data_IF_204620150142
#
_entry.id   IF_204620150142
#
_cell.length_a   1.000
_cell.length_b   1.000
_cell.length_c   1.000
_cell.angle_alpha   90.00
_cell.angle_beta   90.00
_cell.angle_gamma   90.00
#
_symmetry.space_group_name_H-M   'P 1'
#
loop_
_entity.id
_entity.type
_entity.pdbx_description
1 polymer ?
#
# COMPACT_ATOMS: atom_id res chain seq x y z
N UNK A 1 -4.29 -18.76 17.22
CA UNK A 1 -4.58 -17.68 17.69
C UNK A 1 -2.88 -16.70 17.71
N UNK A 2 -3.20 -15.55 17.04
CA UNK A 2 -2.37 -14.31 17.41
C UNK A 2 -2.89 -13.02 17.19
N UNK A 3 -3.63 -13.13 18.96
CA UNK A 3 -4.15 -11.80 19.24
C UNK A 3 -3.17 -10.95 19.14
N UNK A 4 -3.30 -9.87 18.20
CA UNK A 4 -2.39 -8.83 18.50
C UNK A 4 -3.27 -7.58 18.86
N UNK A 5 -4.28 -7.09 19.33
CA UNK A 5 -5.59 -6.14 19.41
C UNK A 5 -4.19 -5.36 19.53
N UNK A 6 -4.45 -3.88 18.75
CA UNK A 6 -4.05 -3.05 18.82
C UNK A 6 -4.83 -1.61 19.75
N UNK A 7 -4.56 -1.85 21.23
CA UNK A 7 -4.92 -0.72 22.02
C UNK A 7 -5.02 0.29 21.53
N UNK A 8 -6.16 0.90 21.69
CA UNK A 8 -6.67 2.59 21.80
C UNK A 8 -5.71 3.16 23.12
N UNK A 9 -4.97 4.17 22.36
CA UNK A 9 -4.16 5.34 23.17
C UNK A 9 -5.21 5.53 24.29
N UNK A 10 -4.97 4.70 26.00
CA UNK A 10 -5.19 4.59 26.74
C UNK A 10 -4.96 5.93 27.24
N UNK A 11 -6.24 7.42 27.62
CA UNK A 11 -5.72 8.12 28.32
C UNK A 11 -5.35 7.79 29.80
N UNK A 12 -4.52 7.94 30.60
CA UNK A 12 -4.75 8.35 31.94
C UNK A 12 -2.87 8.26 32.46
N UNK A 13 -2.90 9.62 32.91
CA UNK A 13 -2.48 9.84 33.86
C UNK A 13 -2.89 11.28 35.06
N UNK A 14 -4.20 10.53 35.66
CA UNK A 14 -4.74 11.44 36.78
C UNK A 14 -4.45 10.40 37.98
N UNK A 15 -3.58 10.23 38.48
CA UNK A 15 -3.55 9.75 40.39
C UNK A 15 -4.66 11.10 41.27
N UNK A 16 -5.85 9.97 41.74
CA UNK A 16 -6.48 10.41 42.21
C UNK A 16 -5.82 9.95 43.83
N UNK A 17 -6.24 10.69 44.96
CA UNK A 17 -5.74 10.65 46.17
C UNK A 17 -7.46 10.41 46.86
N UNK A 18 -8.01 9.27 47.54
CA UNK A 18 -9.05 9.15 48.08
C UNK A 18 -9.65 10.08 49.40
N UNK A 19 -9.92 10.03 50.31
CA UNK A 19 -11.04 11.23 50.85
C UNK A 19 -10.75 11.46 52.45
N UNK A 20 -10.62 12.72 52.81
CA UNK A 20 -10.98 13.09 54.13
C UNK A 20 -11.53 14.57 54.26
N UNK A 21 -12.50 14.56 54.93
CA UNK A 21 -13.03 16.35 55.42
C UNK A 21 -13.69 16.15 57.14
N UNK A 22 -13.67 16.82 57.67
CA UNK A 22 -13.90 18.14 57.43
C UNK A 22 -13.41 19.43 58.18
N UNK A 23 -13.78 20.36 58.30
CA UNK A 23 -13.68 21.73 59.30
C UNK A 23 -12.59 22.54 59.19
N UNK A 24 -12.98 23.94 58.43
CA UNK A 24 -13.28 24.65 59.53
C UNK A 24 -13.19 26.31 58.41
N UNK A 25 -14.25 27.63 58.37
CA UNK A 25 -14.26 28.56 58.11
C UNK A 25 -13.14 29.90 57.86
N UNK A 26 -13.11 30.69 56.79
CA UNK A 26 -12.96 31.57 56.96
C UNK A 26 -13.19 32.75 55.98
N UNK A 27 -13.93 33.37 55.84
CA UNK A 27 -15.20 34.60 54.40
C UNK A 27 -13.43 35.89 54.15
N UNK A 28 -13.82 36.35 53.00
CA UNK A 28 -13.90 37.96 52.36
C UNK A 28 -12.64 38.01 51.16
N UNK A 29 -12.82 39.39 50.31
CA UNK A 29 -13.64 39.33 49.31
C UNK A 29 -12.76 39.54 47.96
N UNK A 30 -13.53 39.50 46.72
CA UNK A 30 -12.81 40.63 45.67
C UNK A 30 -11.86 40.23 44.81
N UNK A 31 -12.18 39.85 43.55
CA UNK A 31 -12.03 40.96 42.48
C UNK A 31 -12.35 40.21 40.94
N UNK A 32 -13.91 40.51 40.63
CA UNK A 32 -13.95 40.04 39.53
C UNK A 32 -13.58 40.84 38.22
N UNK A 33 -12.62 40.30 37.65
CA UNK A 33 -12.44 41.08 36.13
C UNK A 33 -12.77 39.89 35.15
N UNK A 34 -13.97 40.54 34.88
CA UNK A 34 -14.51 39.81 33.41
C UNK A 34 -13.68 39.92 32.36
N UNK A 35 -13.13 38.95 31.83
CA UNK A 35 -12.17 38.41 30.89
C UNK A 35 -13.05 38.14 29.77
N UNK A 36 -13.94 38.88 29.00
CA UNK A 36 -14.74 38.24 27.68
C UNK A 36 -13.55 38.18 26.46
N UNK A 37 -13.69 36.73 26.54
CA UNK A 37 -13.07 35.93 25.24
C UNK A 37 -14.04 36.17 24.16
N UNK A 38 -13.55 37.09 23.35
CA UNK A 38 -14.41 36.82 22.28
C UNK A 38 -13.63 35.25 20.98
N UNK A 39 -14.54 34.88 21.06
CA UNK A 39 -14.93 33.70 19.97
C UNK A 39 -14.68 34.19 18.74
N UNK A 40 -14.02 34.70 17.54
CA UNK A 40 -14.13 35.06 16.43
C UNK A 40 -13.92 33.29 15.80
N UNK A 41 -15.07 32.72 15.74
CA UNK A 41 -14.97 31.48 14.96
C UNK A 41 -16.62 32.11 14.13
N UNK A 42 -16.35 32.18 12.94
CA UNK A 42 -17.29 32.17 11.62
C UNK A 42 -17.17 32.48 10.48
N UNK A 43 -16.08 31.82 9.84
CA UNK A 43 -15.58 32.09 8.35
C UNK A 43 -16.72 31.73 7.72
N UNK A 44 -17.32 32.47 6.39
CA UNK A 44 -18.17 31.65 6.03
C UNK A 44 -17.99 30.43 4.96
N UNK A 45 -19.34 29.53 5.42
CA UNK A 45 -19.49 27.89 5.44
C UNK A 45 -19.35 28.36 3.47
N UNK A 46 -18.37 27.61 2.75
CA UNK A 46 -17.77 28.03 1.59
C UNK A 46 -18.96 26.98 1.08
N UNK A 47 -20.04 27.61 -0.24
CA UNK A 47 -21.06 27.26 -0.74
C UNK A 47 -20.50 25.65 -1.62
N UNK A 48 -21.50 24.86 -1.64
CA UNK A 48 -21.35 23.51 -1.95
C UNK A 48 -21.65 23.30 -3.32
N UNK A 49 -21.33 24.08 -4.36
CA UNK A 49 -21.34 24.02 -5.73
C UNK A 49 -21.03 22.81 -6.61
N UNK A 50 -21.60 22.33 -7.24
CA UNK A 50 -21.31 20.99 -8.04
C UNK A 50 -20.03 21.05 -8.15
N UNK A 51 -19.37 20.29 -7.54
CA UNK A 51 -17.69 20.31 -7.76
C UNK A 51 -17.40 19.74 -9.53
N UNK A 52 -16.78 19.99 -10.33
CA UNK A 52 -16.40 19.45 -11.51
C UNK A 52 -15.16 18.50 -11.51
N UNK A 53 -15.66 17.23 -11.79
CA UNK A 53 -15.11 15.89 -11.39
C UNK A 53 -13.78 15.42 -12.38
N UNK A 54 -13.38 16.56 -13.41
CA UNK A 54 -12.54 15.99 -14.57
C UNK A 54 -12.00 17.24 -14.81
N UNK A 55 -11.74 18.06 -14.57
CA UNK A 55 -10.99 20.01 -15.02
C UNK A 55 -9.87 19.67 -15.91
N UNK A 56 -10.14 20.25 -16.90
CA UNK A 56 -8.71 20.07 -17.66
C UNK A 56 -7.78 20.70 -16.91
N UNK A 57 -5.92 20.27 -17.11
CA UNK A 57 -4.70 20.46 -16.37
C UNK A 57 -4.29 21.40 -17.30
N UNK A 58 -4.50 21.54 -18.38
CA UNK A 58 -3.78 22.68 -19.64
C UNK A 58 -2.81 22.19 -20.09
N UNK A 59 -1.86 22.74 -20.62
CA UNK A 59 -0.98 22.16 -21.85
C UNK A 59 0.72 22.86 -21.03
N UNK A 60 1.35 21.96 -21.16
CA UNK A 60 3.07 21.72 -20.69
C UNK A 60 3.58 21.91 -22.28
N UNK A 61 4.73 22.50 -21.84
CA UNK A 61 6.33 22.75 -23.33
C UNK A 61 7.32 22.05 -22.48
N UNK A 62 7.69 21.14 -23.50
CA UNK A 62 9.04 20.48 -23.05
C UNK A 62 9.86 20.81 -24.33
N UNK A 63 11.21 20.90 -23.61
CA UNK A 63 12.50 21.48 -24.30
C UNK A 63 13.36 20.96 -24.09
N UNK A 64 14.21 20.30 -25.30
CA UNK A 64 15.58 19.53 -25.34
C UNK A 64 16.77 20.70 -25.00
N UNK A 65 17.50 20.22 -24.35
CA UNK A 65 18.51 21.15 -23.49
C UNK A 65 19.86 20.90 -24.51
N UNK A 66 19.97 20.61 -25.49
CA UNK A 66 21.02 20.96 -26.84
C UNK A 66 20.18 21.96 -27.83
N UNK A 67 19.53 23.17 -28.16
CA UNK A 67 18.85 23.93 -29.02
C UNK A 67 17.68 23.91 -29.12
N UNK A 68 16.56 25.17 -29.17
CA UNK A 68 15.88 25.94 -29.06
C UNK A 68 14.71 25.23 -30.15
N UNK A 69 14.79 24.20 -30.78
CA UNK A 69 14.79 23.67 -32.37
C UNK A 69 13.64 22.33 -32.36
N UNK A 70 13.42 22.22 -30.94
CA UNK A 70 12.14 21.22 -30.71
C UNK A 70 11.64 21.36 -29.51
N UNK A 71 10.36 22.45 -29.32
CA UNK A 71 9.09 22.47 -28.49
C UNK A 71 8.52 20.91 -28.88
N UNK A 72 8.23 20.61 -27.84
CA UNK A 72 6.88 19.27 -27.90
C UNK A 72 6.10 19.73 -26.59
N UNK A 73 4.42 20.29 -27.55
CA UNK A 73 3.53 20.67 -26.47
C UNK A 73 3.31 19.73 -26.07
N UNK A 74 2.90 18.97 -24.44
CA UNK A 74 2.29 18.20 -23.99
C UNK A 74 0.63 18.54 -23.74
N UNK A 75 -0.58 17.76 -23.69
CA UNK A 75 -1.64 18.01 -23.05
C UNK A 75 -1.85 17.41 -21.73
N UNK A 76 -2.33 17.52 -20.43
CA UNK A 76 -2.46 16.50 -19.29
C UNK A 76 -3.83 16.67 -19.04
N UNK A 77 -4.20 15.64 -19.01
CA UNK A 77 -6.04 15.52 -18.94
C UNK A 77 -6.16 14.41 -17.73
N UNK A 78 -7.61 14.37 -17.21
CA UNK A 78 -8.45 13.54 -16.54
C UNK A 78 -8.82 12.80 -16.75
N UNK A 79 -8.64 11.12 -16.42
CA UNK A 79 -9.65 10.22 -17.28
C UNK A 79 -10.23 9.42 -16.20
N UNK A 80 -11.78 9.59 -16.25
CA UNK A 80 -12.62 9.35 -15.09
C UNK A 80 -12.66 7.84 -15.14
N UNK A 81 -11.83 6.85 -15.85
CA UNK A 81 -11.65 5.15 -15.65
C UNK A 81 -10.05 5.16 -16.46
N UNK A 82 -10.08 3.90 -15.81
CA UNK A 82 -8.71 3.13 -16.32
C UNK A 82 -9.41 2.86 -18.17
N UNK A 83 -10.56 2.49 -18.41
CA UNK A 83 -11.40 2.12 -19.43
C UNK A 83 -10.78 2.91 -20.18
N UNK A 84 -10.81 4.14 -20.06
CA UNK A 84 -11.05 5.44 -21.19
C UNK A 84 -9.05 5.39 -21.83
N UNK A 85 -8.57 4.39 -20.84
CA UNK A 85 -7.26 4.17 -21.78
C UNK A 85 -6.74 3.01 -22.11
N UNK A 86 -6.41 3.52 -23.50
CA UNK A 86 -6.17 1.79 -24.11
C UNK A 86 -5.05 1.34 -22.94
N UNK A 87 -5.50 -0.06 -22.82
CA UNK A 87 -4.80 -1.27 -22.25
C UNK A 87 -2.57 -1.15 -22.51
N UNK A 88 -2.79 -0.98 -24.09
CA UNK A 88 -1.55 -0.93 -24.58
C UNK A 88 -0.65 0.14 -24.17
N UNK A 89 -1.29 1.30 -24.40
CA UNK A 89 -0.64 2.36 -23.64
C UNK A 89 -0.58 2.56 -22.08
N UNK A 90 -1.35 2.38 -21.35
CA UNK A 90 -1.37 2.15 -19.73
C UNK A 90 0.17 1.16 -19.51
N UNK A 91 -0.07 -0.03 -20.52
CA UNK A 91 1.24 -1.23 -19.41
C UNK A 91 2.42 -1.01 -20.18
N UNK A 92 2.40 -0.11 -21.69
CA UNK A 92 3.53 0.74 -21.89
C UNK A 92 4.18 1.62 -20.84
N UNK A 93 3.82 2.57 -20.71
CA UNK A 93 4.00 3.12 -19.48
C UNK A 93 4.25 2.54 -17.79
N UNK A 94 3.59 1.26 -17.73
CA UNK A 94 4.30 0.44 -16.62
C UNK A 94 5.52 -1.01 -16.87
N UNK A 95 6.03 -0.77 -17.91
CA UNK A 95 6.92 -1.40 -18.54
C UNK A 95 8.30 -0.75 -18.31
N UNK A 96 7.64 0.42 -19.00
CA UNK A 96 9.19 1.64 -19.60
C UNK A 96 9.45 2.13 -18.18
N UNK A 97 8.94 2.84 -17.23
CA UNK A 97 9.00 3.68 -16.23
C UNK A 97 10.08 2.74 -15.46
N UNK A 98 10.00 1.39 -15.49
CA UNK A 98 10.95 -0.08 -14.87
C UNK A 98 12.32 -0.34 -15.31
N UNK A 99 12.37 0.39 -16.84
CA UNK A 99 13.44 0.06 -17.83
C UNK A 99 13.48 -1.31 -18.55
N UNK A 100 12.97 -2.55 -17.60
CA UNK A 100 13.42 -3.98 -17.99
C UNK A 100 12.05 -4.80 -17.46
N UNK A 101 11.65 -5.37 -18.19
CA UNK A 101 10.69 -6.51 -17.75
C UNK A 101 11.07 -7.32 -16.48
N UNK A 102 12.40 -7.54 -16.19
CA UNK A 102 12.57 -8.04 -14.87
C UNK A 102 12.00 -7.34 -13.37
N UNK A 103 11.76 -6.01 -13.62
CA UNK A 103 10.76 -5.24 -12.06
C UNK A 103 9.48 -4.67 -12.52
N UNK A 104 9.30 -5.39 -13.96
CA UNK A 104 7.53 -5.40 -13.85
C UNK A 104 6.62 -5.58 -12.63
N UNK A 105 5.64 -4.84 -12.38
CA UNK A 105 4.93 -4.94 -11.45
C UNK A 105 3.04 -5.55 -11.83
N UNK A 106 2.96 -6.45 -11.62
CA UNK A 106 1.27 -6.84 -12.21
C UNK A 106 0.39 -6.28 -11.59
N UNK A 107 0.46 -5.33 -10.51
CA UNK A 107 -0.63 -4.33 -10.01
C UNK A 107 -0.61 -3.15 -10.85
N UNK A 108 -0.03 -2.39 -11.38
CA UNK A 108 0.06 -1.39 -12.30
C UNK A 108 -0.50 -1.81 -13.63
N UNK A 109 -0.55 -2.74 -13.89
CA UNK A 109 -1.15 -3.12 -15.23
C UNK A 109 -2.44 -2.84 -15.58
N UNK A 110 -2.92 -2.59 -16.94
CA UNK A 110 -4.85 -2.28 -17.40
C UNK A 110 -5.22 -2.83 -16.55
N UNK A 111 -4.56 -4.65 -16.74
CA UNK A 111 -5.42 -5.52 -16.71
C UNK A 111 -6.16 -5.62 -15.19
N UNK A 112 -5.56 -5.60 -13.82
CA UNK A 112 -5.47 -5.33 -12.92
C UNK A 112 -6.05 -4.57 -11.95
N UNK A 113 -6.10 -3.31 -12.80
CA UNK A 113 -6.80 -2.04 -12.51
C UNK A 113 -7.89 -1.46 -12.37
N UNK A 114 -8.10 -2.22 -14.11
CA UNK A 114 -9.59 -2.26 -14.98
C UNK A 114 -10.17 -3.43 -14.17
N UNK A 115 -9.91 -4.22 -13.53
CA UNK A 115 -10.52 -5.41 -12.62
C UNK A 115 -11.19 -5.04 -11.37
N UNK A 116 -10.40 -3.78 -10.90
CA UNK A 116 -10.81 -3.54 -9.61
C UNK A 116 -12.03 -1.75 -9.77
N UNK A 117 -11.93 -1.85 -11.46
CA UNK A 117 -13.06 -0.70 -11.28
C UNK A 117 -14.85 -1.65 -12.05
N UNK A 118 -14.08 -2.34 -12.81
CA UNK A 118 -15.62 -2.83 -13.86
C UNK A 118 -16.17 -3.46 -12.59
N UNK A 119 -15.53 -4.05 -11.20
CA UNK A 119 -16.43 -5.37 -10.61
C UNK A 119 -16.56 -4.44 -9.27
N UNK A 120 -16.71 -3.09 -9.36
CA UNK A 120 -17.06 -2.32 -8.36
C UNK A 120 -16.56 -1.84 -6.65
N UNK A 121 -15.23 -2.69 -6.86
CA UNK A 121 -13.99 -2.93 -5.43
C UNK A 121 -13.55 -1.10 -5.77
N UNK A 122 -13.47 -0.40 -6.49
CA UNK A 122 -12.58 0.86 -6.72
C UNK A 122 -13.30 1.73 -7.78
N UNK A 123 -14.37 1.99 -6.83
CA UNK A 123 -15.37 3.04 -7.50
C UNK A 123 -16.29 4.49 -6.08
N UNK A 124 -17.18 4.86 -6.88
CA UNK A 124 -17.71 6.37 -5.72
C UNK A 124 -18.22 5.52 -5.23
N UNK A 125 -18.98 4.64 -5.24
CA UNK A 125 -19.23 3.66 -3.91
C UNK A 125 -18.73 3.40 -3.46
N UNK A 126 -17.72 3.17 -2.84
CA UNK A 126 -17.22 2.42 -2.27
C UNK A 126 -15.78 3.77 -1.60
N UNK A 127 -16.38 4.77 -2.13
CA UNK A 127 -15.64 6.07 -1.60
C UNK A 127 -13.82 6.17 -2.33
N UNK A 128 -14.03 5.26 -3.76
CA UNK A 128 -12.97 5.24 -4.26
C UNK A 128 -13.58 5.93 -5.87
N UNK A 129 -13.40 6.94 -6.03
CA UNK A 129 -13.57 8.00 -7.60
C UNK A 129 -12.37 8.23 -8.12
N UNK A 130 -12.38 7.20 -9.15
CA UNK A 130 -11.22 7.03 -10.04
C UNK A 130 -10.88 8.91 -10.75
N UNK A 131 -9.68 8.84 -11.18
CA UNK A 131 -9.61 10.26 -11.43
C UNK A 131 -7.88 10.04 -12.17
N UNK A 132 -7.77 9.03 -13.10
CA UNK A 132 -6.60 8.74 -13.40
C UNK A 132 -5.78 10.20 -14.45
N UNK A 133 -4.39 10.39 -14.02
CA UNK A 133 -3.91 11.87 -14.79
C UNK A 133 -3.11 10.81 -15.84
N UNK A 134 -3.34 11.71 -17.47
CA UNK A 134 -2.79 11.02 -18.72
C UNK A 134 -2.34 12.04 -19.36
N UNK A 135 -1.02 12.35 -19.41
CA UNK A 135 -0.16 13.15 -20.58
C UNK A 135 0.16 12.19 -22.12
N UNK A 136 -0.32 13.57 -23.19
CA UNK A 136 -0.46 13.00 -24.83
C UNK A 136 0.39 14.11 -25.64
N UNK A 137 1.18 13.70 -26.28
CA UNK A 137 1.91 14.71 -27.00
C UNK A 137 1.00 15.25 -27.95
N UNK A 138 1.47 16.04 -29.07
CA UNK A 138 0.39 16.43 -30.40
C UNK A 138 -0.30 15.50 -30.98
N UNK A 139 0.11 14.62 -31.49
CA UNK A 139 -0.01 13.31 -31.83
C UNK A 139 -1.03 12.61 -31.17
N UNK A 140 -1.43 12.88 -30.44
CA UNK A 140 -2.02 11.72 -29.41
C UNK A 140 -1.50 10.66 -28.72
N UNK A 141 -0.17 10.31 -28.67
CA UNK A 141 0.61 9.39 -27.93
C UNK A 141 0.64 9.89 -26.68
N UNK A 142 0.58 8.31 -25.73
CA UNK A 142 0.58 8.36 -24.42
C UNK A 142 1.91 8.44 -24.08
N UNK A 143 2.64 9.63 -23.36
CA UNK A 143 3.82 9.80 -22.65
C UNK A 143 3.63 9.36 -21.37
N UNK A 144 2.67 9.37 -20.27
CA UNK A 144 2.66 9.07 -19.41
C UNK A 144 1.51 9.12 -18.72
N UNK A 145 1.25 8.32 -17.40
CA UNK A 145 -0.18 7.65 -16.89
C UNK A 145 0.35 7.62 -15.35
N UNK A 146 -0.58 8.07 -14.50
CA UNK A 146 -0.81 8.52 -13.04
C UNK A 146 -1.81 7.47 -12.63
N UNK A 147 -2.03 6.07 -11.93
CA UNK A 147 -3.22 5.43 -10.91
C UNK A 147 -3.62 6.57 -9.63
N UNK A 148 -5.18 7.27 -10.01
CA UNK A 148 -5.47 8.17 -9.03
C UNK A 148 -6.59 8.19 -8.75
N UNK A 149 -7.22 8.31 -7.61
CA UNK A 149 -8.51 7.99 -6.94
C UNK A 149 -8.60 9.35 -5.76
N UNK A 150 -9.72 9.84 -6.03
CA UNK A 150 -10.36 10.92 -5.12
C UNK A 150 -11.10 10.12 -3.95
N UNK A 151 -10.86 10.16 -2.99
CA UNK A 151 -10.76 9.18 -1.88
C UNK A 151 -11.65 10.11 -0.86
N UNK A 152 -12.59 9.51 -0.03
CA UNK A 152 -13.87 9.78 0.54
C UNK A 152 -13.59 9.23 2.24
N UNK A 153 -12.45 8.32 2.04
CA UNK A 153 -11.85 7.93 3.41
C UNK A 153 -10.44 7.56 3.42
N UNK A 154 -9.51 7.08 4.09
CA UNK A 154 -8.25 6.10 4.21
C UNK A 154 -8.63 4.68 4.30
N UNK A 155 -9.67 4.06 3.99
CA UNK A 155 -9.53 2.74 3.81
C UNK A 155 -8.92 2.34 2.86
N UNK A 156 -7.99 1.17 2.50
CA UNK A 156 -7.82 0.33 1.83
C UNK A 156 -6.62 0.92 1.01
N UNK A 157 -5.73 2.16 1.49
CA UNK A 157 -4.53 2.61 1.02
C UNK A 157 -3.46 2.08 1.93
N UNK A 158 -3.49 1.74 3.16
CA UNK A 158 -2.48 0.64 3.92
C UNK A 158 -1.29 1.80 4.25
N UNK A 159 -1.49 3.51 4.15
CA UNK A 159 -0.57 4.43 5.13
C UNK A 159 -1.48 4.26 5.71
N UNK A 160 -1.55 4.74 7.24
CA UNK A 160 -2.76 5.32 7.71
C UNK A 160 -2.61 6.54 8.31
N UNK A 161 -3.06 7.85 8.25
CA UNK A 161 -3.61 9.29 8.23
C UNK A 161 -4.69 9.52 9.04
N UNK A 162 -5.34 8.11 10.10
CA UNK A 162 -5.92 8.85 10.76
C UNK A 162 -6.02 10.32 11.89
N UNK A 163 -4.90 9.96 12.61
CA UNK A 163 -4.28 11.18 13.44
C UNK A 163 -4.38 12.36 13.02
N UNK A 164 -4.25 12.33 11.48
CA UNK A 164 -4.04 14.01 10.41
C UNK A 164 -5.79 14.20 10.30
N UNK A 165 -6.49 13.58 9.70
CA UNK A 165 -7.89 13.15 9.67
C UNK A 165 -8.86 13.97 11.20
N UNK A 166 -8.35 13.18 12.07
CA UNK A 166 -8.50 14.01 13.30
C UNK A 166 -8.24 15.25 13.58
N UNK A 167 -6.92 15.66 13.48
CA UNK A 167 -6.26 16.88 13.46
C UNK A 167 -7.20 17.85 12.50
N UNK A 168 -7.14 17.47 11.77
CA UNK A 168 -8.11 18.92 10.70
C UNK A 168 -9.56 18.75 11.07
N UNK A 169 -9.96 18.04 11.69
CA UNK A 169 -11.69 17.72 11.99
C UNK A 169 -11.87 19.13 13.76
N UNK A 170 -10.44 18.75 14.28
CA UNK A 170 -10.69 19.33 15.69
C UNK A 170 -10.19 21.08 15.32
N UNK A 171 -9.51 21.21 14.73
CA UNK A 171 -9.44 22.51 13.46
C UNK A 171 -10.87 23.26 12.86
N UNK A 172 -11.87 22.19 12.99
CA UNK A 172 -12.94 22.83 11.90
C UNK A 172 -12.97 22.92 10.70
N UNK A 173 -11.86 21.85 10.53
CA UNK A 173 -11.87 22.01 8.90
C UNK A 173 -11.83 20.57 8.47
N UNK A 174 -12.43 20.34 6.66
CA UNK A 174 -12.71 18.89 6.36
C UNK A 174 -11.57 18.20 5.78
N UNK A 175 -11.21 17.01 6.52
CA UNK A 175 -9.67 16.38 5.55
C UNK A 175 -10.10 15.82 4.34
N UNK A 176 -11.39 15.28 4.03
CA UNK A 176 -11.66 14.59 2.67
C UNK A 176 -12.75 15.56 2.42
N UNK A 177 -12.94 15.10 0.80
CA UNK A 177 -11.87 14.37 0.08
C UNK A 177 -10.06 14.73 -0.43
N UNK A 178 -9.32 13.60 0.02
CA UNK A 178 -8.38 13.79 -0.54
C UNK A 178 -8.34 12.86 -2.35
N UNK A 179 -7.04 13.17 -2.68
CA UNK A 179 -6.49 12.71 -3.44
C UNK A 179 -5.42 11.88 -3.51
N UNK A 180 -5.38 10.33 -3.59
CA UNK A 180 -4.83 9.33 -3.57
C UNK A 180 -3.98 8.60 -4.83
N UNK A 181 -2.78 8.52 -4.87
CA UNK A 181 -2.17 7.42 -5.61
C UNK A 181 -1.51 6.64 -5.74
N UNK A 182 -2.30 5.68 -6.04
CA UNK A 182 -1.76 3.76 -5.13
C UNK A 182 -2.33 2.84 -6.21
N UNK A 183 -1.60 1.85 -5.94
CA UNK A 183 -2.83 0.47 -6.37
C UNK A 183 -3.89 0.56 -4.92
N UNK A 184 -4.82 0.38 -5.46
CA UNK A 184 -6.23 0.25 -4.54
C UNK A 184 -5.82 -1.35 -3.74
N UNK A 185 -6.29 -1.27 -2.80
CA UNK A 185 -5.80 -2.82 -1.63
C UNK A 185 -5.00 -3.32 -1.47
N UNK A 186 -4.03 -2.28 -2.12
CA UNK A 186 -2.55 -3.47 -2.50
C UNK A 186 -1.39 -2.62 -1.93
N UNK A 187 -0.69 -3.20 -0.72
CA UNK A 187 0.47 -2.30 -0.27
C UNK A 187 1.72 -2.41 -0.59
N UNK A 188 2.12 -2.47 -1.67
CA UNK A 188 3.09 -3.05 -3.11
C UNK A 188 3.93 -1.96 -3.35
N UNK A 189 5.10 -2.14 -3.20
CA UNK A 189 6.06 -0.82 -3.43
C UNK A 189 6.31 -1.00 -5.21
N UNK A 190 6.42 -0.04 -5.69
CA UNK A 190 6.54 0.53 -6.95
C UNK A 190 6.15 1.65 -7.66
N UNK A 191 6.27 2.26 -8.88
CA UNK A 191 6.39 3.57 -9.24
C UNK A 191 4.83 3.40 -9.56
N UNK A 192 4.57 5.42 -9.09
CA UNK A 192 3.09 5.49 -9.10
C UNK A 192 3.13 6.71 -10.23
N UNK A 193 4.09 7.28 -10.48
CA UNK A 193 3.95 8.28 -11.91
C UNK A 193 4.89 7.44 -13.25
N UNK A 194 3.96 6.79 -13.64
CA UNK A 194 4.18 5.91 -15.06
C UNK A 194 4.66 6.86 -16.07
N UNK A 195 6.03 7.17 -16.94
CA UNK A 195 6.56 7.68 -17.87
C UNK A 195 7.17 6.83 -19.07
N UNK A 196 6.55 7.20 -20.10
CA UNK A 196 7.50 6.03 -21.36
C UNK A 196 9.24 6.72 -21.19
N UNK A 197 9.76 5.62 -22.01
CA UNK A 197 11.20 6.04 -22.11
C UNK A 197 11.73 7.30 -23.10
N UNK A 198 11.21 8.19 -23.21
CA UNK A 198 11.62 9.21 -24.09
C UNK A 198 12.91 9.63 -23.78
N UNK A 199 13.73 10.57 -24.60
CA UNK A 199 13.92 12.03 -23.90
C UNK A 199 13.23 13.23 -23.30
N UNK A 200 12.01 13.06 -23.34
CA UNK A 200 11.44 14.17 -22.49
C UNK A 200 11.09 13.18 -21.23
N UNK A 201 11.48 12.10 -20.99
CA UNK A 201 10.94 11.52 -19.73
C UNK A 201 11.15 12.22 -18.17
N UNK A 202 12.51 13.10 -18.09
CA UNK A 202 11.59 14.12 -16.77
C UNK A 202 11.14 14.96 -16.65
N UNK A 203 10.85 15.58 -18.27
CA UNK A 203 10.19 17.09 -18.43
C UNK A 203 8.83 16.26 -18.04
N UNK A 204 8.49 14.92 -18.66
CA UNK A 204 7.03 14.24 -18.60
C UNK A 204 6.61 14.32 -17.18
N UNK A 205 7.72 13.45 -16.47
CA UNK A 205 7.23 13.56 -14.70
C UNK A 205 7.42 14.79 -14.25
N UNK A 206 7.85 16.12 -14.28
CA UNK A 206 7.64 17.08 -13.84
C UNK A 206 6.05 17.67 -14.10
N UNK A 207 5.99 17.42 -15.10
CA UNK A 207 4.62 17.78 -15.77
C UNK A 207 3.42 17.31 -15.16
N UNK A 208 3.38 15.70 -14.92
CA UNK A 208 2.83 15.30 -14.30
C UNK A 208 2.53 15.13 -12.77
N UNK A 209 3.60 15.76 -11.64
CA UNK A 209 3.74 16.11 -10.75
C UNK A 209 3.03 17.46 -10.59
N UNK A 210 3.70 18.42 -11.16
CA UNK A 210 2.49 19.90 -11.04
C UNK A 210 1.11 19.74 -11.39
N UNK A 211 0.76 18.62 -12.41
CA UNK A 211 -0.75 18.33 -12.87
C UNK A 211 -0.90 17.78 -11.62
N UNK A 212 -0.74 16.71 -10.88
CA UNK A 212 -1.39 16.46 -9.16
C UNK A 212 -1.81 17.73 -8.76
N UNK A 213 -0.83 18.76 -7.90
CA UNK A 213 -0.71 19.82 -7.40
C UNK A 213 -2.38 20.25 -8.13
N UNK A 214 -2.52 21.19 -9.18
CA UNK A 214 -3.00 22.35 -9.73
C UNK A 214 -4.29 21.25 -9.82
N UNK A 215 -5.10 19.90 -10.19
CA UNK A 215 -5.85 19.08 -9.85
C UNK A 215 -6.26 19.86 -8.64
N UNK A 216 -5.34 19.25 -7.48
CA UNK A 216 -5.68 19.02 -6.15
C UNK A 216 -5.99 20.41 -5.61
N UNK A 217 -5.39 22.17 -6.20
CA UNK A 217 -5.64 23.34 -6.08
C UNK A 217 -6.96 23.47 -6.48
N UNK A 218 -7.31 22.66 -7.41
CA UNK A 218 -8.69 23.08 -8.64
C UNK A 218 -10.34 21.99 -8.06
N UNK A 219 -9.88 21.07 -7.14
CA UNK A 219 -10.66 20.32 -6.62
C UNK A 219 -11.06 20.72 -4.90
N UNK A 220 -10.06 21.28 -4.44
CA UNK A 220 -10.68 21.94 -2.92
C UNK A 220 -10.29 20.67 -2.57
N UNK A 221 -9.12 19.73 -2.31
CA UNK A 221 -9.11 18.56 -1.53
C UNK A 221 -7.92 19.19 -0.28
N UNK A 222 -7.72 18.61 0.61
CA UNK A 222 -7.17 18.58 1.56
C UNK A 222 -5.34 18.66 1.16
N UNK A 223 -5.33 17.34 0.55
CA UNK A 223 -3.99 16.84 0.25
C UNK A 223 -3.55 16.08 -0.94
N UNK A 224 -2.88 15.50 -1.04
CA UNK A 224 -2.24 14.27 -2.23
C UNK A 224 -1.13 12.93 -1.68
N UNK A 225 -1.73 12.10 -1.75
CA UNK A 225 -0.96 11.29 -1.20
C UNK A 225 -0.60 10.18 -2.17
N UNK A 226 1.01 9.84 -2.19
CA UNK A 226 1.51 9.12 -2.87
C UNK A 226 2.12 7.90 -2.16
N UNK A 227 1.86 6.38 -2.28
CA UNK A 227 1.82 5.17 -1.42
C UNK A 227 2.62 4.29 -1.64
N UNK A 228 3.94 3.83 -1.47
CA UNK A 228 4.50 2.76 -1.83
C UNK A 228 5.50 3.04 -2.85
N UNK A 229 5.34 4.57 -3.59
CA UNK A 229 6.51 4.99 -4.72
C UNK A 229 7.72 4.18 -4.48
N UNK A 230 7.87 4.18 -5.77
CA UNK A 230 9.40 3.76 -5.73
C UNK A 230 10.44 4.27 -4.70
N UNK A 231 11.79 4.22 -3.90
CA UNK A 231 12.68 5.23 -3.05
C UNK A 231 13.21 6.47 -4.39
N UNK A 232 13.54 5.91 -5.74
CA UNK A 232 14.06 7.36 -6.50
C UNK A 232 12.91 7.91 -7.07
N UNK A 233 11.60 7.33 -6.94
CA UNK A 233 10.28 8.40 -6.81
C UNK A 233 9.72 9.13 -5.62
N UNK A 234 10.29 8.72 -4.80
CA UNK A 234 10.20 9.10 -3.42
C UNK A 234 11.34 10.10 -3.20
N UNK A 235 12.64 10.39 -3.02
CA UNK A 235 13.68 11.23 -3.84
C UNK A 235 13.09 12.30 -4.53
N UNK A 236 12.64 12.02 -5.13
CA UNK A 236 12.16 12.90 -6.73
C UNK A 236 11.23 14.19 -6.52
N UNK A 237 10.08 13.21 -5.65
CA UNK A 237 8.94 14.09 -4.91
C UNK A 237 9.39 14.82 -3.92
N UNK A 238 10.16 14.72 -3.01
CA UNK A 238 10.63 15.67 -1.81
C UNK A 238 11.31 17.35 -2.40
N UNK A 239 12.03 16.52 -3.48
CA UNK A 239 12.71 18.35 -4.01
C UNK A 239 11.23 18.72 -4.94
N UNK A 240 9.94 18.37 -4.55
CA UNK A 240 8.55 19.32 -5.55
C UNK A 240 7.74 19.36 -4.26
N UNK A 241 8.40 19.51 -2.91
CA UNK A 241 7.53 19.85 -1.78
C UNK A 241 6.59 18.75 -1.16
N UNK A 242 6.72 17.48 -1.54
CA UNK A 242 6.13 16.73 -0.79
C UNK A 242 7.07 16.25 0.73
N UNK A 243 5.82 16.30 1.70
CA UNK A 243 6.41 15.68 3.00
C UNK A 243 6.69 14.00 2.46
N UNK A 244 7.75 13.52 3.45
CA UNK A 244 8.10 12.48 3.38
C UNK A 244 8.50 11.27 4.66
N UNK A 245 7.66 10.22 3.94
CA UNK A 245 7.14 9.42 5.95
C UNK A 245 7.45 7.56 5.14
N UNK A 246 8.65 7.26 5.68
CA UNK A 246 8.75 5.91 6.00
C UNK A 246 7.86 5.10 6.06
N UNK A 247 7.89 3.69 6.27
CA UNK A 247 7.22 2.77 7.04
C UNK A 247 8.17 1.24 6.82
N UNK A 248 7.51 0.01 7.17
CA UNK A 248 8.12 -1.12 7.20
C UNK A 248 7.44 -2.00 6.90
N UNK A 249 7.75 -2.91 6.09
CA UNK A 249 7.42 -4.35 5.44
C UNK A 249 8.63 -4.98 5.58
N UNK A 250 8.28 -6.61 5.12
CA UNK A 250 8.89 -7.74 5.62
C UNK A 250 8.85 -8.39 3.86
N UNK A 251 10.32 -8.47 3.71
CA UNK A 251 10.64 -9.55 2.13
C UNK A 251 11.50 -10.54 2.48
N UNK A 252 11.34 -11.49 1.83
CA UNK A 252 12.17 -12.48 2.00
C UNK A 252 13.45 -12.23 0.55
N UNK A 253 14.84 -12.60 0.95
CA UNK A 253 15.49 -12.16 -0.52
C UNK A 253 16.08 -12.97 -0.94
N UNK A 254 15.83 -13.89 -2.24
CA UNK A 254 16.71 -14.65 -2.69
C UNK A 254 17.81 -14.75 -2.84
N UNK A 255 18.95 -15.63 -2.34
CA UNK A 255 20.24 -15.58 -2.44
C UNK A 255 20.52 -16.40 -3.15
N UNK A 256 20.69 -16.71 -4.57
CA UNK A 256 20.44 -17.87 -5.76
C UNK A 256 20.35 -19.25 -5.19
N UNK A 257 19.55 -19.51 -4.34
CA UNK A 257 19.02 -20.91 -3.42
C UNK A 257 18.64 -21.81 -4.74
N UNK A 258 19.05 -23.31 -4.99
CA UNK A 258 18.15 -23.96 -5.71
C UNK A 258 17.49 -24.80 -5.09
N UNK A 259 17.18 -25.22 -3.71
CA UNK A 259 16.08 -25.45 -2.86
C UNK A 259 15.75 -24.65 -1.45
N UNK A 260 14.68 -25.29 -1.36
CA UNK A 260 14.20 -24.73 0.49
C UNK A 260 15.61 -24.84 1.26
N UNK A 261 15.75 -26.07 1.35
CA UNK A 261 16.53 -26.64 2.27
C UNK A 261 18.22 -26.10 1.92
N UNK A 262 18.36 -25.52 1.18
CA UNK A 262 19.51 -24.38 1.34
C UNK A 262 19.29 -22.95 1.19
N UNK A 263 17.88 -22.82 1.66
CA UNK A 263 17.89 -21.37 2.21
C UNK A 263 18.14 -21.56 4.02
N UNK A 264 17.27 -22.99 4.20
CA UNK A 264 17.41 -23.68 5.57
C UNK A 264 18.82 -23.31 6.29
N UNK A 265 19.79 -23.42 5.29
CA UNK A 265 21.34 -23.21 5.95
C UNK A 265 21.82 -22.11 5.86
N UNK A 266 21.20 -21.07 5.67
CA UNK A 266 21.54 -19.79 6.17
C UNK A 266 21.19 -19.46 7.60
N UNK A 267 19.52 -20.09 7.89
CA UNK A 267 19.33 -19.85 9.20
C UNK A 267 19.94 -20.50 10.76
N UNK A 268 19.62 -19.45 11.43
CA UNK A 268 20.21 -20.13 12.98
C UNK A 268 19.82 -21.90 13.10
N UNK A 269 20.29 -22.64 13.39
CA UNK A 269 19.93 -23.67 13.72
C UNK A 269 18.47 -24.12 15.12
N UNK A 270 18.05 -23.20 15.52
CA UNK A 270 17.26 -23.36 16.43
C UNK A 270 15.62 -22.90 15.64
N UNK A 271 16.02 -21.75 14.14
CA UNK A 271 14.56 -21.45 13.22
C UNK A 271 14.74 -22.13 12.25
N UNK A 272 15.74 -22.92 12.03
CA UNK A 272 15.32 -24.34 11.10
C UNK A 272 14.87 -25.30 11.72
N UNK A 273 15.30 -25.34 12.63
CA UNK A 273 14.13 -26.42 13.32
C UNK A 273 12.94 -26.05 13.46
N UNK A 274 12.66 -24.82 13.49
CA UNK A 274 11.38 -25.15 14.28
C UNK A 274 10.51 -24.83 12.99
N UNK A 275 11.23 -24.29 11.57
CA UNK A 275 10.50 -24.55 10.68
C UNK A 275 10.03 -25.59 10.10
N UNK A 276 11.37 -26.93 10.40
CA UNK A 276 10.88 -28.20 9.78
C UNK A 276 9.40 -28.64 10.22
N UNK A 277 9.44 -28.45 12.04
CA UNK A 277 8.62 -28.88 12.59
C UNK A 277 7.46 -28.39 12.02
N UNK A 278 7.25 -27.26 11.58
CA UNK A 278 5.85 -26.75 11.13
C UNK A 278 5.30 -27.04 9.70
N UNK A 279 6.52 -27.16 9.25
CA UNK A 279 5.93 -28.11 7.76
C UNK A 279 5.40 -29.36 7.70
N UNK A 280 6.05 -30.19 8.71
CA UNK A 280 5.95 -31.55 9.31
C UNK A 280 4.51 -31.93 9.92
N UNK A 281 4.04 -31.00 10.52
CA UNK A 281 2.62 -30.44 10.79
C UNK A 281 1.61 -30.47 9.74
N UNK A 282 1.72 -30.27 8.89
CA UNK A 282 0.85 -30.21 7.60
C UNK A 282 0.37 -31.46 7.37
N UNK A 283 1.13 -32.06 6.78
CA UNK A 283 1.10 -33.86 6.44
C UNK A 283 0.71 -34.21 7.10
N UNK A 284 0.79 -34.15 9.16
CA UNK A 284 0.21 -35.44 10.18
C UNK A 284 -1.19 -34.90 9.91
N UNK A 285 -1.52 -33.12 9.40
CA UNK A 285 -2.75 -33.35 9.50
C UNK A 285 -3.56 -33.67 8.02
N UNK A 286 -3.52 -34.78 7.19
CA UNK A 286 -3.92 -35.30 5.73
C UNK A 286 -3.82 -33.82 4.80
N UNK A 287 -3.37 -32.69 4.85
CA UNK A 287 -3.58 -31.73 4.28
C UNK A 287 -2.45 -31.75 2.71
N UNK A 288 -3.03 -31.90 1.81
CA UNK A 288 -2.17 -31.62 0.36
C UNK A 288 -1.84 -30.25 -0.06
N UNK A 289 -0.88 -29.73 -0.10
CA UNK A 289 -0.60 -28.20 -0.75
C UNK A 289 -0.42 -28.20 -2.40
N UNK A 290 -1.24 -27.85 -2.98
CA UNK A 290 -0.63 -27.42 -4.17
C UNK A 290 -0.50 -26.22 -4.87
N UNK A 291 0.43 -25.88 -5.66
CA UNK A 291 0.06 -24.18 -6.51
C UNK A 291 -0.63 -24.20 -8.02
N UNK A 292 -1.58 -23.57 -8.13
CA UNK A 292 -2.13 -23.68 -9.11
C UNK A 292 -2.06 -22.41 -9.73
N UNK A 293 -1.67 -21.95 -10.95
CA UNK A 293 -1.30 -21.20 -11.76
C UNK A 293 -2.16 -21.03 -13.34
N UNK A 294 -2.55 -20.21 -13.63
CA UNK A 294 -3.25 -19.69 -15.17
C UNK A 294 -4.20 -20.50 -15.21
N UNK A 295 -4.31 -21.24 -16.07
CA UNK A 295 -5.21 -21.95 -16.78
C UNK A 295 -5.32 -23.40 -15.68
N UNK A 296 -4.67 -23.52 -15.00
CA UNK A 296 -4.58 -24.75 -13.83
C UNK A 296 -5.96 -24.45 -12.54
N UNK A 297 -5.82 -22.53 -12.74
CA UNK A 297 -6.54 -22.25 -11.24
C UNK A 297 -8.67 -22.01 -12.25
N UNK A 298 -9.12 -23.11 -12.50
CA UNK A 298 -10.92 -23.50 -12.53
C UNK A 298 -11.44 -22.51 -12.01
N UNK A 299 -12.65 -22.43 -12.21
CA UNK A 299 -13.69 -21.73 -11.81
C UNK A 299 -14.22 -21.72 -10.60
N UNK A 300 -14.16 -23.15 -9.89
CA UNK A 300 -14.51 -23.47 -8.79
C UNK A 300 -13.55 -22.94 -7.29
N UNK A 301 -12.28 -23.34 -7.99
CA UNK A 301 -10.99 -22.40 -6.92
C UNK A 301 -11.18 -20.82 -6.94
N UNK A 302 -11.78 -20.15 -7.27
CA UNK A 302 -12.10 -18.81 -7.24
C UNK A 302 -13.68 -18.80 -6.56
N UNK A 303 -14.62 -19.74 -6.42
CA UNK A 303 -15.26 -19.53 -5.64
C UNK A 303 -15.23 -20.09 -4.05
N UNK A 304 -14.23 -20.85 -3.90
CA UNK A 304 -13.75 -21.64 -2.82
C UNK A 304 -12.77 -20.43 -1.86
N UNK A 305 -11.77 -19.79 -2.80
CA UNK A 305 -11.28 -18.50 -2.60
C UNK A 305 -11.80 -17.37 -2.02
N UNK A 306 -12.73 -16.96 -2.86
CA UNK A 306 -14.29 -15.91 -2.59
C UNK A 306 -14.39 -16.58 -1.03
N UNK A 307 -14.84 -17.41 -0.85
CA UNK A 307 -15.16 -18.14 0.91
C UNK A 307 -14.04 -17.93 1.93
N UNK A 308 -12.79 -18.32 1.46
CA UNK A 308 -12.32 -17.92 2.03
C UNK A 308 -11.71 -16.50 2.61
N UNK A 309 -11.66 -16.18 1.64
CA UNK A 309 -11.13 -14.61 1.73
C UNK A 309 -12.08 -13.66 2.64
N UNK A 310 -13.77 -14.48 2.51
CA UNK A 310 -14.56 -13.63 3.31
C UNK A 310 -14.80 -14.23 4.89
N UNK A 311 -14.20 -15.32 4.55
CA UNK A 311 -14.06 -15.38 6.29
C UNK A 311 -12.98 -14.94 6.99
N UNK A 312 -11.70 -14.68 6.34
CA UNK A 312 -10.52 -13.56 6.95
C UNK A 312 -11.49 -12.74 7.24
N UNK A 313 -12.05 -11.66 6.38
CA UNK A 313 -12.16 -10.14 5.85
C UNK A 313 -13.34 -10.23 7.19
N UNK A 314 -14.41 -10.55 7.68
CA UNK A 314 -15.30 -10.95 8.46
C UNK A 314 -14.55 -10.66 9.96
N UNK A 315 -13.91 -11.30 10.10
CA UNK A 315 -13.11 -11.53 11.67
C UNK A 315 -11.76 -10.76 11.80
N UNK A 316 -11.73 -10.15 10.91
CA UNK A 316 -10.46 -9.15 11.22
C UNK A 316 -11.17 -7.73 11.01
N UNK A 317 -11.75 -7.15 9.76
CA UNK A 317 -11.49 -6.20 9.49
C UNK A 317 -12.95 -5.55 9.01
N UNK A 318 -14.42 -6.61 9.21
CA UNK A 318 -15.33 -5.63 9.19
C UNK A 318 -16.09 -5.57 7.83
N UNK A 319 -15.49 -5.17 7.12
CA UNK A 319 -15.65 -5.41 5.43
C UNK A 319 -14.98 -5.64 4.55
N UNK A 320 -15.29 -6.51 3.55
CA UNK A 320 -14.20 -7.23 2.37
C UNK A 320 -14.26 -5.79 1.33
N UNK A 321 -13.10 -5.57 0.64
CA UNK A 321 -12.83 -4.89 -0.21
C UNK A 321 -13.09 -5.86 -1.57
N UNK A 322 -12.59 -6.66 -1.93
CA UNK A 322 -12.70 -7.41 -2.82
C UNK A 322 -14.07 -8.15 -3.10
N UNK A 323 -14.67 -8.15 -4.31
CA UNK A 323 -15.84 -8.72 -5.01
C UNK A 323 -15.51 -10.39 -5.32
N UNK A 324 -16.66 -11.04 -5.44
CA UNK A 324 -16.12 -12.38 -5.92
C UNK A 324 -16.40 -12.27 -7.53
N UNK A 325 -16.22 -11.54 -8.35
CA UNK A 325 -16.34 -10.58 -9.58
C UNK A 325 -14.96 -10.90 -10.23
N UNK A 326 -14.51 -10.17 -9.37
CA UNK A 326 -13.15 -9.75 -9.07
C UNK A 326 -11.95 -10.76 -9.39
N UNK A 327 -11.97 -12.01 -8.54
CA UNK A 327 -11.12 -12.82 -8.62
C UNK A 327 -11.45 -13.94 -9.79
N UNK A 328 -12.48 -13.78 -10.59
CA UNK A 328 -12.72 -14.23 -11.44
C UNK A 328 -12.29 -13.69 -12.35
N UNK A 329 -12.19 -12.05 -12.69
CA UNK A 329 -11.95 -11.20 -13.56
C UNK A 329 -10.08 -11.60 -13.79
N UNK A 330 -9.43 -11.17 -12.36
CA UNK A 330 -7.88 -10.82 -12.40
C UNK A 330 -7.40 -12.49 -13.10
N UNK A 331 -8.59 -13.61 -12.56
CA UNK A 331 -7.70 -14.92 -13.03
C UNK A 331 -7.74 -14.84 -14.62
N UNK A 332 -8.81 -14.66 -15.43
CA UNK A 332 -8.84 -14.56 -16.90
C UNK A 332 -8.12 -13.42 -17.73
N UNK A 333 -7.76 -11.86 -16.90
CA UNK A 333 -7.15 -10.75 -17.47
C UNK A 333 -5.48 -11.55 -17.48
N UNK A 334 -5.22 -11.75 -16.45
CA UNK A 334 -4.23 -11.58 -15.89
C UNK A 334 -3.17 -13.30 -16.01
N UNK A 335 -3.86 -13.92 -15.98
CA UNK A 335 -3.67 -15.72 -16.63
C UNK A 335 -2.16 -16.28 -15.76
N UNK A 336 -1.18 -16.38 -16.77
CA UNK A 336 0.10 -16.99 -16.06
C UNK A 336 0.42 -15.89 -14.61
N UNK A 337 0.21 -14.67 -14.61
CA UNK A 337 0.80 -13.76 -13.70
C UNK A 337 0.07 -14.15 -12.42
N UNK A 338 -0.94 -14.77 -12.04
CA UNK A 338 -1.47 -15.77 -10.87
C UNK A 338 -1.25 -16.91 -10.51
N UNK A 339 -0.72 -16.51 -9.04
CA UNK A 339 -0.82 -18.01 -8.58
C UNK A 339 -1.87 -18.25 -7.36
N UNK A 340 -2.61 -19.19 -7.40
CA UNK A 340 -2.72 -19.60 -6.19
C UNK A 340 -2.55 -20.76 -5.48
N UNK A 341 -1.71 -20.68 -4.00
CA UNK A 341 -1.44 -21.80 -3.22
C UNK A 341 -2.75 -22.32 -2.24
N UNK A 342 -3.43 -23.75 -2.57
CA UNK A 342 -4.30 -24.10 -2.11
C UNK A 342 -3.50 -25.51 -1.13
N UNK A 343 -4.86 -25.40 -0.40
CA UNK A 343 -4.73 -26.21 0.57
C UNK A 343 -5.91 -27.23 0.53
N UNK A 344 -5.43 -28.72 0.18
CA UNK A 344 -7.17 -29.87 0.32
C UNK A 344 -6.93 -31.14 1.72
N UNK A 345 -8.11 -31.26 1.76
CA UNK A 345 -8.26 -31.96 3.09
C UNK A 345 -9.32 -33.28 2.21
N UNK A 346 -9.15 -34.66 1.34
CA UNK A 346 -9.92 -35.04 1.30
C UNK A 346 -10.56 -34.80 -0.51
N UNK A 347 -9.83 -34.22 -1.14
CA UNK A 347 -9.74 -33.17 -2.11
C UNK A 347 -10.74 -32.57 -1.91
N UNK A 348 -11.47 -31.92 -1.21
CA UNK A 348 -11.91 -30.59 -0.80
C UNK A 348 -10.97 -29.52 -0.64
N UNK A 349 -11.39 -28.44 -0.89
CA UNK A 349 -10.54 -27.16 -0.59
C UNK A 349 -10.43 -26.58 0.75
N UNK A 350 -9.70 -26.46 1.40
CA UNK A 350 -10.18 -26.10 2.51
C UNK A 350 -9.29 -24.22 3.22
N UNK A 351 -8.29 -23.88 2.25
CA UNK A 351 -7.43 -22.95 2.36
C UNK A 351 -7.19 -22.81 1.28
N UNK A 352 -6.53 -21.24 1.10
CA UNK A 352 -5.93 -21.04 -0.18
C UNK A 352 -5.10 -19.40 -0.23
N UNK A 353 -4.35 -19.08 -0.45
CA UNK A 353 -3.24 -17.93 -0.42
C UNK A 353 -3.26 -17.45 -1.76
N UNK A 354 -3.75 -16.28 -2.49
CA UNK A 354 -3.53 -15.61 -3.75
C UNK A 354 -2.25 -14.94 -3.83
N UNK A 355 -1.15 -14.81 -4.89
CA UNK A 355 -0.45 -14.08 -5.14
C UNK A 355 -0.56 -14.22 -6.60
N UNK A 356 0.32 -13.05 -6.55
CA UNK A 356 0.74 -12.47 -8.22
C UNK A 356 2.29 -12.84 -8.40
N UNK A 357 2.73 -12.76 -9.82
CA UNK A 357 4.11 -12.44 -9.94
C UNK A 357 4.44 -11.93 -11.28
N UNK A 358 5.34 -11.09 -10.41
CA UNK A 358 5.92 -10.23 -10.99
C UNK A 358 7.04 -10.26 -11.88
N UNK A 359 8.09 -9.71 -12.30
CA UNK A 359 8.98 -9.65 -13.45
C UNK A 359 10.18 -10.76 -12.20
N UNK A 360 10.27 -9.94 -11.15
CA UNK A 360 11.44 -10.64 -10.12
C UNK A 360 11.09 -11.14 -9.08
N UNK A 361 9.79 -10.80 -8.56
CA UNK A 361 9.01 -10.98 -7.73
C UNK A 361 7.53 -11.71 -7.14
N UNK A 362 7.95 -12.69 -6.35
CA UNK A 362 6.33 -12.89 -5.76
C UNK A 362 5.75 -12.11 -4.59
N UNK A 363 4.62 -11.99 -4.88
CA UNK A 363 3.60 -10.99 -4.68
C UNK A 363 2.13 -11.79 -3.63
N UNK A 364 2.67 -11.79 -2.05
CA UNK A 364 1.70 -12.68 -1.65
C UNK A 364 0.32 -11.39 -0.62
N UNK A 365 -0.64 -11.63 -1.37
CA UNK A 365 -2.00 -11.01 -0.72
C UNK A 365 -2.78 -11.21 -0.10
N UNK A 366 -3.33 -11.96 -0.37
CA UNK A 366 -4.80 -12.49 0.51
C UNK A 366 -5.20 -14.00 1.39
N UNK A 367 -4.87 -14.11 2.14
CA UNK A 367 -5.42 -15.50 2.40
C UNK A 367 -6.56 -15.65 3.50
N UNK A 368 -7.36 -17.33 3.28
CA UNK A 368 -8.02 -17.35 4.16
C UNK A 368 -8.25 -19.31 4.23
N UNK A 369 -9.28 -19.78 4.64
CA UNK A 369 -9.42 -20.67 4.88
C UNK A 369 -10.65 -20.78 5.61
N UNK A 370 -11.75 -22.13 5.73
CA UNK A 370 -12.58 -22.23 5.71
C UNK A 370 -13.22 -21.52 7.41
N UNK A 371 -14.50 -20.99 7.64
CA UNK A 371 -14.36 -21.03 9.35
C UNK A 371 -14.48 -21.82 10.37
N UNK A 372 -15.23 -22.73 10.07
CA UNK A 372 -14.89 -24.03 10.54
C UNK A 372 -13.96 -24.45 10.97
N UNK A 373 -13.05 -24.62 10.07
CA UNK A 373 -11.90 -25.28 10.64
C UNK A 373 -10.71 -24.51 10.74
N UNK A 374 -9.94 -25.58 12.09
CA UNK A 374 -8.42 -25.16 12.73
C UNK A 374 -7.16 -25.68 12.36
N UNK A 375 -6.43 -25.22 11.52
CA UNK A 375 -5.30 -25.95 10.47
C UNK A 375 -4.19 -25.31 11.18
N UNK A 376 -3.89 -26.01 12.08
CA UNK A 376 -2.24 -25.08 12.33
C UNK A 376 -1.04 -25.23 11.97
N UNK A 377 -0.50 -24.36 11.93
CA UNK A 377 0.50 -23.65 10.87
C UNK A 377 0.26 -23.66 9.39
N UNK A 378 -0.71 -23.89 9.20
CA UNK A 378 -1.35 -23.78 7.61
C UNK A 378 -1.15 -22.58 7.10
N UNK A 379 -1.46 -21.56 7.70
CA UNK A 379 -1.19 -20.03 6.85
C UNK A 379 0.01 -19.82 7.06
N UNK A 380 1.28 -20.53 7.83
CA UNK A 380 2.45 -20.27 7.67
C UNK A 380 3.17 -21.08 6.51
N UNK A 381 2.26 -22.11 6.20
CA UNK A 381 3.39 -23.03 4.81
C UNK A 381 2.42 -22.36 3.94
N UNK A 382 1.08 -22.56 3.21
CA UNK A 382 0.89 -21.44 2.64
C UNK A 382 1.41 -20.12 1.97
N UNK A 383 1.16 -19.22 2.62
CA UNK A 383 1.60 -18.37 2.80
C UNK A 383 3.18 -17.64 2.89
N UNK A 384 3.80 -18.74 3.11
CA UNK A 384 5.51 -18.15 3.34
C UNK A 384 6.34 -19.16 3.01
N UNK A 385 6.33 -20.40 3.20
CA UNK A 385 7.30 -21.46 2.67
C UNK A 385 6.68 -21.72 1.70
N UNK A 386 5.55 -22.22 1.02
CA UNK A 386 5.27 -22.28 -0.43
C UNK A 386 5.39 -21.29 -1.08
N UNK A 387 5.43 -20.11 -0.80
CA UNK A 387 5.85 -19.01 -1.27
C UNK A 387 6.97 -18.94 -1.78
N UNK A 388 7.92 -18.95 -0.50
CA UNK A 388 9.32 -19.16 -0.86
C UNK A 388 10.25 -19.89 -1.70
N UNK A 389 9.14 -21.27 -1.49
CA UNK A 389 9.62 -22.41 -2.60
C UNK A 389 9.09 -21.89 -4.26
N UNK A 390 8.08 -21.55 -4.65
CA UNK A 390 7.54 -20.89 -5.87
C UNK A 390 8.68 -19.91 -6.42
N UNK A 391 9.07 -18.79 -5.65
CA UNK A 391 10.41 -17.92 -5.45
C UNK A 391 11.35 -18.41 -6.39
N UNK A 392 11.86 -19.92 -5.35
CA UNK A 392 13.00 -20.17 -5.87
C UNK A 392 12.91 -21.32 -7.08
N UNK A 393 12.38 -21.68 -7.39
CA UNK A 393 11.61 -22.29 -8.40
C UNK A 393 11.72 -21.73 -10.23
N UNK A 394 11.31 -20.47 -9.58
CA UNK A 394 10.92 -19.45 -10.69
C UNK A 394 12.03 -18.32 -11.05
N UNK A 395 13.42 -18.72 -10.09
CA UNK A 395 14.08 -17.91 -10.18
C UNK A 395 13.97 -16.08 -9.87
N UNK A 396 12.85 -16.15 -8.48
CA UNK A 396 12.40 -14.93 -8.40
C UNK A 396 13.30 -13.89 -7.27
N UNK A 397 13.70 -13.02 -7.06
CA UNK A 397 14.59 -12.39 -6.42
C UNK A 397 14.29 -12.21 -4.87
N UNK A 398 12.69 -12.38 -5.24
CA UNK A 398 11.88 -12.33 -3.45
C UNK A 398 10.91 -12.12 -3.16
N UNK A 399 10.35 -12.49 -2.32
CA UNK A 399 8.86 -12.70 -1.85
C UNK A 399 8.67 -11.56 -0.90
N UNK A 400 7.69 -11.08 -1.70
CA UNK A 400 6.58 -9.57 -1.03
C UNK A 400 5.74 -10.08 -0.14
N UNK A 401 5.32 -10.12 0.90
CA UNK A 401 4.12 -11.20 1.72
C UNK A 401 3.40 -9.79 2.37
N UNK A 402 3.39 -8.77 1.86
CA UNK A 402 2.40 -7.87 2.15
C UNK A 402 2.92 -7.16 3.72
N UNK A 403 1.70 -6.28 4.15
CA UNK A 403 1.63 -5.99 5.61
C UNK A 403 1.67 -6.39 6.63
N UNK A 404 2.26 -6.19 7.51
CA UNK A 404 1.68 -6.50 9.22
C UNK A 404 3.00 -7.89 9.23
N UNK A 405 2.96 -8.07 10.68
CA UNK A 405 3.66 -9.44 11.14
C UNK A 405 5.04 -10.17 11.48
N UNK A 406 5.42 -9.50 12.76
CA UNK A 406 6.78 -9.56 13.36
C UNK A 406 7.15 -10.90 13.33
N UNK A 407 6.33 -12.20 13.16
CA UNK A 407 5.85 -13.57 12.81
C UNK A 407 6.80 -13.99 11.72
N UNK A 408 7.12 -13.07 10.58
CA UNK A 408 7.73 -13.58 9.72
C UNK A 408 9.21 -13.06 9.37
N UNK A 409 9.52 -12.46 10.35
CA UNK A 409 11.02 -12.73 10.86
C UNK A 409 11.79 -13.96 10.97
N UNK A 410 11.04 -14.75 11.84
CA UNK A 410 10.98 -16.06 12.23
C UNK A 410 11.08 -17.19 11.49
N UNK A 411 10.73 -16.66 9.92
CA UNK A 411 10.16 -17.79 8.91
C UNK A 411 11.55 -16.93 7.35
N UNK A 412 12.48 -16.09 7.98
CA UNK A 412 13.40 -15.89 6.72
C UNK A 412 12.77 -14.45 6.36
N UNK A 413 11.74 -13.81 6.31
CA UNK A 413 11.32 -12.08 5.80
C UNK A 413 12.10 -10.86 6.92
N UNK A 414 12.88 -9.96 6.18
CA UNK A 414 13.75 -9.28 6.82
C UNK A 414 12.93 -7.75 6.87
N UNK A 415 12.76 -6.97 7.55
CA UNK A 415 12.45 -5.71 7.19
C UNK A 415 12.76 -4.54 6.26
N UNK A 416 12.24 -3.76 5.70
CA UNK A 416 13.06 -3.35 4.23
C UNK A 416 11.74 -2.20 4.65
N UNK A 417 12.66 -1.14 4.32
CA UNK A 417 11.86 0.33 4.16
C UNK A 417 10.91 0.42 3.35
N UNK A 418 9.64 0.88 3.38
CA UNK A 418 8.98 1.44 2.35
C UNK A 418 8.64 3.30 2.65
N UNK A 419 8.19 3.54 1.37
CA UNK A 419 7.70 4.67 1.14
C UNK A 419 6.26 5.26 1.04
N UNK A 420 6.62 6.53 1.30
CA UNK A 420 5.15 7.57 1.40
C UNK A 420 5.33 8.98 0.92
N UNK A 421 4.72 9.52 0.06
CA UNK A 421 5.11 11.06 -0.06
C UNK A 421 3.95 11.79 0.11
N UNK A 422 3.35 12.69 0.73
CA UNK A 422 2.33 13.68 1.37
C UNK A 422 2.59 15.50 0.64
N UNK A 423 1.57 15.99 0.13
CA UNK A 423 1.07 17.23 -0.28
C UNK A 423 0.27 17.49 0.70
N UNK A 424 0.03 18.25 1.73
CA UNK A 424 -0.86 19.14 2.54
C UNK A 424 -0.88 20.27 1.48
N UNK A 425 -2.23 20.87 1.61
CA UNK A 425 -1.94 22.11 0.58
C UNK A 425 -2.02 23.87 1.68
N UNK A 426 -2.54 23.22 3.30
CA UNK A 426 -2.70 24.21 4.40
C UNK A 426 -1.20 24.23 4.67
N UNK A 427 0.01 25.23 4.94
CA UNK A 427 0.59 25.73 5.65
C UNK A 427 1.06 24.98 6.86
N UNK A 428 -0.07 25.89 7.46
CA UNK A 428 -0.18 24.98 9.00
C UNK A 428 0.03 23.78 9.45
N UNK A 429 -0.70 23.18 8.77
CA UNK A 429 -1.10 21.69 9.14
C UNK A 429 0.47 20.84 8.08
N UNK A 430 0.39 21.69 7.13
CA UNK A 430 2.09 21.12 6.53
C UNK A 430 3.26 21.16 7.27
N UNK A 431 3.44 21.95 8.10
CA UNK A 431 4.37 22.27 9.63
C UNK A 431 4.43 21.06 10.18
N UNK A 432 2.91 21.06 10.87
CA UNK A 432 2.64 20.39 12.20
C UNK A 432 3.46 18.38 11.84
N UNK A 433 2.76 18.72 10.44
CA UNK A 433 2.36 16.82 10.51
C UNK A 433 4.34 17.09 9.59
N UNK A 434 4.69 17.69 9.01
CA UNK A 434 6.29 17.82 8.96
C UNK A 434 7.54 17.73 9.88
N UNK A 435 6.48 18.26 11.33
CA UNK A 435 7.40 18.02 12.43
C UNK A 435 6.97 16.46 13.31
N UNK A 436 5.93 16.40 12.62
CA UNK A 436 5.35 14.61 13.26
C UNK A 436 6.55 13.70 12.55
N UNK A 437 6.25 13.60 11.18
CA UNK A 437 7.32 12.72 10.57
C UNK A 437 8.90 12.70 10.65
N UNK A 438 9.72 13.64 11.09
CA UNK A 438 10.89 13.47 11.39
C UNK A 438 10.63 12.87 12.94
N UNK A 439 10.01 12.75 13.50
CA UNK A 439 10.08 11.81 14.96
C UNK A 439 9.72 10.89 14.76
N UNK A 440 8.88 10.04 13.64
CA UNK A 440 8.56 8.88 13.38
C UNK A 440 9.29 8.21 12.87
N UNK A 441 9.66 9.21 11.48
CA UNK A 441 11.07 8.33 10.84
C UNK A 441 11.68 7.77 11.89
N UNK A 442 12.13 8.62 12.45
CA UNK A 442 13.32 7.97 13.35
C UNK A 442 13.32 6.93 14.56
N UNK A 443 11.74 6.97 15.08
CA UNK A 443 11.42 5.73 15.77
C UNK A 443 10.92 4.30 14.47
N UNK A 444 10.39 4.38 13.57
CA UNK A 444 10.49 3.78 12.52
C UNK A 444 12.23 2.75 12.24
N UNK A 445 13.46 3.47 11.68
CA UNK A 445 14.31 3.34 12.02
C UNK A 445 14.93 2.68 12.70
N UNK A 446 14.91 3.07 14.27
CA UNK A 446 14.67 2.20 15.60
C UNK A 446 14.66 0.85 15.29
N UNK A 447 13.15 0.88 15.23
CA UNK A 447 12.45 -0.27 15.22
C UNK A 447 12.72 -1.69 14.64
N UNK A 448 13.20 -0.78 13.00
CA UNK A 448 13.92 -1.72 12.11
C UNK A 448 15.42 -2.45 12.67
N UNK A 449 15.74 -1.56 12.89
CA UNK A 449 18.05 -2.06 13.51
C UNK A 449 17.55 -3.01 14.69
N UNK A 450 16.41 -2.74 15.86
CA UNK A 450 16.31 -3.67 16.61
C UNK A 450 15.70 -5.09 16.26
N UNK A 451 14.90 -4.99 15.11
CA UNK A 451 14.40 -6.23 14.20
C UNK A 451 14.82 -7.05 13.61
N UNK A 452 16.17 -5.97 12.59
CA UNK A 452 17.45 -6.99 12.12
C UNK A 452 18.69 -7.33 12.94
N UNK A 453 19.16 -6.59 14.20
CA UNK A 453 19.63 -7.45 15.21
C UNK A 453 19.35 -8.82 15.67
N UNK A 454 17.63 -8.76 15.90
CA UNK A 454 16.95 -10.00 16.50
C UNK A 454 16.97 -11.21 15.11
N UNK A 455 17.28 -10.82 14.32
CA UNK A 455 16.95 -11.86 12.79
C UNK A 455 17.12 -12.93 12.98
N UNK A 456 16.91 -13.97 11.97
CA UNK A 456 16.51 -15.17 11.89
C UNK A 456 18.02 -16.37 11.63
N UNK A 457 18.68 -14.89 10.88
CA UNK A 457 19.39 -15.85 10.01
C UNK A 457 20.98 -15.72 10.85
N UNK A 458 21.83 -16.86 10.24
CA UNK A 458 23.36 -16.60 10.94
C UNK A 458 24.26 -15.38 10.97
N UNK A 459 25.20 -15.02 10.86
CA UNK A 459 25.84 -13.22 11.82
C UNK A 459 26.37 -13.17 10.20
N UNK A 460 26.77 -13.80 9.19
CA UNK A 460 27.37 -13.67 7.76
C UNK A 460 26.44 -12.88 7.07
N UNK A 461 25.09 -13.70 7.02
CA UNK A 461 23.93 -13.13 6.16
C UNK A 461 23.47 -12.14 6.80
N UNK A 462 23.22 -11.87 7.96
CA UNK A 462 22.69 -10.52 8.19
C UNK A 462 23.46 -9.04 8.69
N UNK A 463 25.20 -9.28 8.59
CA UNK A 463 25.80 -8.41 7.72
C UNK A 463 25.84 -7.58 6.56
N UNK A 464 25.33 -8.59 5.36
CA UNK A 464 25.23 -8.28 4.18
C UNK A 464 24.10 -7.92 3.69
N UNK A 465 22.93 -7.95 5.09
CA UNK A 465 21.88 -7.44 4.71
C UNK A 465 22.09 -6.10 5.03
N UNK A 466 22.65 -5.50 6.10
CA UNK A 466 22.57 -4.25 6.98
C UNK A 466 23.59 -3.22 5.97
N UNK A 467 23.63 -3.67 4.81
CA UNK A 467 24.75 -3.21 3.95
C UNK A 467 24.00 -2.96 2.47
N UNK A 468 23.23 -3.59 2.44
CA UNK A 468 22.11 -3.56 0.76
C UNK A 468 20.56 -2.79 1.40
#
# INVERSE_FOLDING_TARGET
>A
MAASAMLRPSLLLRSSPSPYNPSSTRTSPRNTSKCKVFALFWGPKKNSGSRELSPSLGPYTLTTSSSQVDMQQISVSVAPSILDISSEDWDACAIDVTGTEKHFNPFLTHAFLSSLEETGCSTKETGWIPQHIVARDENGNVLGVVPLYLKSHSYGEFVFDYSWADAYYSYGYSYYPKLQCSVPFTPVTGHRILVRDTVYKSQVFDALVEALKDLAAKLDVSSIHITFPSETEWCKLKDRGFLQRIGMQYHWKNRNYKSFDEFLMDMRQSKRKNIRLERKKISTQNLKMRRLRGTDIKAKHWDSFYSFYRNTTDNKWGRAFLTRDFFHNIGEKMGEKVMLIVAEEDEKLVAGALNLIGGDTLFGRLWGCLPDAYYPNLHFEACYYQAIEAAIELNLNKVEAGAQGEHKIQRGYLPVTTYSCHYILDEGFRKAIGGFLVNETAQVKHVMELLCESGPFKEEIMKEHQFS
#
